data_IF_249470754183
#
_entry.id   IF_249470754183
#
_cell.length_a   1.000
_cell.length_b   1.000
_cell.length_c   1.000
_cell.angle_alpha   90.00
_cell.angle_beta   90.00
_cell.angle_gamma   90.00
#
_symmetry.space_group_name_H-M   'P 1'
#
loop_
_entity.id
_entity.type
_entity.pdbx_description
1 polymer ?
#
# COMPACT_ATOMS: atom_id res chain seq x y z
N UNK A 1 1.68 16.33 -15.57
CA UNK A 1 0.49 16.46 -15.32
C UNK A 1 -0.43 15.20 -14.27
N UNK A 2 -1.87 15.00 -14.68
CA UNK A 2 -2.63 14.19 -13.99
C UNK A 2 -2.10 12.99 -14.15
N UNK A 3 -1.33 12.25 -15.18
CA UNK A 3 -1.13 10.99 -14.99
C UNK A 3 0.31 10.60 -14.08
N UNK A 4 0.42 11.60 -13.58
CA UNK A 4 1.80 11.58 -12.55
C UNK A 4 1.64 11.65 -11.24
N UNK A 5 -0.11 12.06 -11.04
CA UNK A 5 -0.23 12.45 -9.79
C UNK A 5 0.33 11.20 -8.31
N UNK A 6 -0.27 9.86 -8.83
CA UNK A 6 -0.22 8.92 -7.75
C UNK A 6 1.94 9.04 -7.59
N UNK A 7 2.42 8.76 -8.60
CA UNK A 7 3.89 8.71 -8.78
C UNK A 7 4.59 10.07 -7.72
N UNK A 8 3.62 11.02 -7.54
CA UNK A 8 4.59 12.76 -7.50
C UNK A 8 4.09 12.53 -5.64
N UNK A 9 2.79 12.25 -5.79
CA UNK A 9 2.74 11.73 -3.96
C UNK A 9 3.42 10.57 -3.46
N UNK A 10 3.66 9.81 -4.05
CA UNK A 10 4.76 8.76 -3.47
C UNK A 10 5.63 8.89 -2.95
N UNK A 11 6.78 10.01 -4.18
CA UNK A 11 7.99 10.37 -3.90
C UNK A 11 7.86 10.96 -2.74
N UNK A 12 6.86 12.42 -2.47
CA UNK A 12 6.88 12.89 -1.89
C UNK A 12 6.61 12.12 -0.35
N UNK A 13 5.67 11.60 0.18
CA UNK A 13 5.56 10.68 1.09
C UNK A 13 7.13 9.78 1.66
N UNK A 14 7.96 9.09 0.63
CA UNK A 14 9.16 8.48 0.66
C UNK A 14 9.82 10.00 1.12
N UNK A 15 10.05 10.78 0.44
CA UNK A 15 10.89 11.76 1.40
C UNK A 15 10.66 12.46 2.51
N UNK A 16 9.46 12.86 3.10
CA UNK A 16 8.83 12.72 4.47
C UNK A 16 9.38 11.90 5.35
N UNK A 17 9.18 10.54 4.54
CA UNK A 17 9.49 9.37 5.47
C UNK A 17 11.16 9.01 5.95
N UNK A 18 11.74 9.50 4.94
CA UNK A 18 13.12 9.66 5.20
C UNK A 18 13.35 8.44 4.37
N UNK A 19 12.69 7.68 3.88
CA UNK A 19 13.47 6.68 3.20
C UNK A 19 14.54 6.71 1.89
N UNK A 20 15.61 6.26 2.01
CA UNK A 20 16.82 6.44 1.36
C UNK A 20 17.02 4.95 0.47
N UNK A 21 16.64 3.93 0.81
CA UNK A 21 16.85 2.76 -0.19
C UNK A 21 15.49 2.56 -0.21
N UNK A 22 15.11 2.55 -1.99
CA UNK A 22 13.78 1.94 -2.51
C UNK A 22 13.63 -0.08 -1.80
N UNK A 23 14.44 -0.46 -1.73
CA UNK A 23 14.55 -1.82 -1.76
C UNK A 23 14.31 -2.44 -0.58
N UNK A 24 14.52 -1.49 1.01
CA UNK A 24 14.19 -1.43 1.83
C UNK A 24 12.26 -1.08 2.04
N UNK A 25 12.20 -0.31 1.06
CA UNK A 25 10.50 0.00 1.36
C UNK A 25 10.20 -1.28 0.83
N UNK A 26 10.26 -1.54 -0.69
CA UNK A 26 9.44 -3.01 -1.31
C UNK A 26 10.29 -3.78 -0.41
N UNK A 27 10.57 -4.40 -0.08
CA UNK A 27 10.91 -6.00 0.67
C UNK A 27 10.14 -6.06 1.93
N UNK A 28 10.00 -4.83 2.37
CA UNK A 28 9.11 -5.06 3.64
C UNK A 28 7.79 -5.25 3.65
N UNK A 29 7.26 -5.30 2.51
CA UNK A 29 5.66 -5.98 2.08
C UNK A 29 5.49 -6.53 0.76
N UNK A 30 6.88 -7.49 1.17
CA UNK A 30 6.81 -8.69 -0.26
C UNK A 30 6.37 -8.26 -1.68
N UNK A 31 6.88 -6.91 -1.98
CA UNK A 31 6.99 -6.28 -2.85
C UNK A 31 8.00 -6.57 -4.35
N UNK A 32 7.44 -7.04 -5.25
CA UNK A 32 8.82 -7.26 -5.96
C UNK A 32 9.24 -6.05 -6.71
N UNK A 33 11.06 -5.77 -7.08
CA UNK A 33 11.57 -4.86 -7.73
C UNK A 33 10.93 -4.39 -8.98
N UNK A 34 10.38 -5.32 -9.55
CA UNK A 34 9.80 -5.31 -10.97
C UNK A 34 8.45 -4.72 -11.16
N UNK A 35 7.79 -4.74 -10.17
CA UNK A 35 6.60 -4.03 -9.43
C UNK A 35 6.79 -2.49 -9.34
N UNK A 36 7.53 -2.29 -8.19
CA UNK A 36 7.76 -0.95 -7.75
C UNK A 36 8.21 -0.31 -8.92
N UNK A 37 9.52 -0.89 -9.86
CA UNK A 37 9.94 0.04 -10.81
C UNK A 37 8.64 0.61 -11.65
N UNK A 38 7.69 -0.57 -11.96
CA UNK A 38 7.01 -0.29 -12.93
C UNK A 38 6.00 1.20 -12.72
N UNK A 39 5.81 1.10 -11.43
CA UNK A 39 5.23 1.93 -10.39
C UNK A 39 5.64 3.47 -10.44
N UNK A 40 7.19 3.14 -10.12
CA UNK A 40 7.50 4.82 -9.97
C UNK A 40 8.19 5.31 -11.76
N UNK A 41 7.91 4.55 -12.76
CA UNK A 41 8.33 5.18 -14.02
C UNK A 41 6.93 5.37 -14.31
N UNK A 42 5.71 5.35 -13.91
CA UNK A 42 4.34 5.55 -14.28
C UNK A 42 3.91 5.35 -15.95
N UNK A 43 4.36 5.10 -16.65
CA UNK A 43 4.27 5.18 -17.79
C UNK A 43 2.81 5.31 -18.56
N UNK A 44 2.33 5.88 -19.46
CA UNK A 44 1.30 6.03 -19.69
C UNK A 44 0.17 6.18 -19.00
N UNK A 45 0.43 6.50 -17.79
CA UNK A 45 -0.38 6.52 -16.55
C UNK A 45 -0.87 5.54 -16.21
N UNK A 46 -0.11 4.62 -15.82
CA UNK A 46 0.04 3.13 -15.12
C UNK A 46 -0.07 3.85 -13.37
N UNK A 47 -1.31 2.90 -12.84
CA UNK A 47 -1.75 3.57 -11.76
C UNK A 47 -2.15 1.90 -11.03
N UNK A 48 -1.01 1.66 -9.84
CA UNK A 48 -1.11 0.34 -9.68
C UNK A 48 -2.59 -0.24 -8.99
N UNK A 49 -3.35 -0.97 -8.69
CA UNK A 49 -4.48 -1.95 -8.42
C UNK A 49 -4.41 -1.48 -6.93
N UNK A 50 -5.15 -1.38 -6.39
CA UNK A 50 -5.89 -0.91 -4.67
C UNK A 50 -5.08 -1.60 -3.64
N UNK A 51 -4.75 -3.09 -4.25
CA UNK A 51 -4.19 -3.84 -2.71
C UNK A 51 -2.51 -3.42 -2.33
N UNK A 52 -2.08 -2.99 -4.42
CA UNK A 52 -0.95 -2.43 -4.12
C UNK A 52 -0.53 -0.95 -3.52
N UNK A 53 -1.67 -0.28 -3.60
CA UNK A 53 -1.61 0.96 -2.66
C UNK A 53 -2.10 0.30 -1.33
N UNK A 54 -2.70 0.00 -0.75
CA UNK A 54 -2.30 -0.63 0.60
C UNK A 54 -0.99 -1.32 1.07
N UNK A 55 -0.57 -1.83 -0.10
CA UNK A 55 1.03 -2.47 0.19
C UNK A 55 1.68 -0.92 0.72
N UNK A 56 1.55 -0.29 -0.21
CA UNK A 56 2.50 1.31 0.13
C UNK A 56 2.37 2.19 1.26
N UNK A 57 0.88 1.92 1.50
CA UNK A 57 0.41 2.39 3.06
C UNK A 57 1.20 1.91 4.18
N UNK A 58 0.96 0.76 4.06
CA UNK A 58 1.68 -0.26 5.29
C UNK A 58 3.71 0.53 5.63
N UNK A 59 3.78 -0.25 3.90
CA UNK A 59 5.52 -0.35 4.09
C UNK A 59 5.65 1.53 4.27
N UNK A 60 5.13 2.54 4.03
CA UNK A 60 5.27 3.46 4.65
C UNK A 60 4.94 4.10 5.71
N UNK A 61 4.80 3.50 6.57
CA UNK A 61 3.70 3.61 8.20
C UNK A 61 2.94 4.80 7.92
N UNK A 62 1.94 4.67 6.70
CA UNK A 62 1.14 5.97 6.48
C UNK A 62 -0.12 5.95 8.18
N UNK A 63 -0.49 7.62 8.73
CA UNK A 63 -1.96 7.32 8.94
C UNK A 63 -2.77 6.89 7.97
N UNK A 64 -4.41 7.13 8.47
CA UNK A 64 -5.57 6.60 8.03
C UNK A 64 -5.35 7.92 6.70
N UNK A 65 -5.15 9.12 7.43
CA UNK A 65 -5.48 9.98 6.65
C UNK A 65 -4.53 10.14 5.18
N UNK A 66 -3.23 10.00 5.71
CA UNK A 66 -2.02 9.78 4.67
C UNK A 66 -2.84 8.92 3.60
N UNK A 67 -3.27 7.31 3.82
CA UNK A 67 -3.34 6.72 3.04
C UNK A 67 -4.71 7.05 2.21
N UNK A 68 -5.40 7.57 3.11
CA UNK A 68 -7.12 8.03 2.03
C UNK A 68 -6.36 9.18 0.72
N UNK A 69 -5.55 9.37 1.49
CA UNK A 69 -4.53 11.27 0.11
C UNK A 69 -4.04 9.87 -0.73
N UNK A 70 -3.36 8.92 -0.25
CA UNK A 70 -2.81 8.05 -1.57
C UNK A 70 -3.85 7.37 -2.64
N UNK A 71 -4.85 6.43 -1.51
CA UNK A 71 -5.72 6.12 -1.90
C UNK A 71 -6.31 6.96 -3.55
N UNK A 72 -7.12 7.60 -2.82
CA UNK A 72 -7.49 8.83 -4.07
C UNK A 72 -6.66 9.13 -4.72
N UNK A 73 -5.44 9.60 -4.82
CA UNK A 73 -4.78 9.49 -6.12
C UNK A 73 -4.32 8.31 -6.99
N UNK A 74 -4.69 7.21 -6.61
CA UNK A 74 -4.94 6.26 -7.61
C UNK A 74 -6.61 5.86 -7.68
N UNK A 75 -7.39 6.65 -7.41
CA UNK A 75 -9.24 6.50 -7.86
C UNK A 75 -9.51 5.55 -6.92
N UNK A 76 -9.64 5.68 -5.62
CA UNK A 76 -9.69 4.19 -4.80
C UNK A 76 -9.94 5.35 -3.76
N UNK A 77 -10.88 5.11 -2.92
CA UNK A 77 -11.13 4.56 -1.30
C UNK A 77 -11.13 3.36 -0.47
N UNK A 78 -11.42 3.50 1.13
CA UNK A 78 -11.77 2.53 2.22
C UNK A 78 -13.23 2.29 1.41
N UNK A 79 -13.86 1.36 1.21
CA UNK A 79 -14.65 0.88 1.22
C UNK A 79 -15.38 0.37 2.33
N UNK A 80 -16.62 0.96 3.00
CA UNK A 80 -17.04 0.48 4.07
C UNK A 80 -17.42 -1.29 4.37
N UNK A 81 -17.89 -1.22 2.97
CA UNK A 81 -18.21 -2.78 2.79
C UNK A 81 -17.31 -3.69 2.45
N UNK A 82 -16.42 -3.55 2.24
CA UNK A 82 -15.15 -4.41 2.27
C UNK A 82 -14.77 -4.76 3.43
N UNK A 83 -14.40 -6.08 3.45
CA UNK A 83 -13.70 -6.99 5.38
C UNK A 83 -12.35 -6.34 4.64
N UNK A 84 -12.16 -6.49 3.54
CA UNK A 84 -10.99 -6.71 3.07
C UNK A 84 -10.54 -5.12 3.75
N UNK A 85 -11.10 -3.96 2.93
CA UNK A 85 -10.77 -2.43 3.98
C UNK A 85 -10.35 -2.32 4.92
N UNK A 86 -11.78 -2.99 5.56
CA UNK A 86 -12.40 -2.73 6.70
C UNK A 86 -10.53 -3.18 7.98
N UNK A 87 -9.99 -4.58 7.35
CA UNK A 87 -9.06 -5.31 8.14
C UNK A 87 -8.13 -4.30 8.12
N UNK A 88 -7.44 -3.64 6.61
CA UNK A 88 -6.29 -2.86 6.21
C UNK A 88 -6.58 -1.61 7.30
N UNK A 89 -7.85 -0.74 7.01
CA UNK A 89 -7.81 0.04 8.15
C UNK A 89 -7.26 0.09 9.24
N UNK A 90 -7.89 -0.95 9.69
CA UNK A 90 -7.91 -1.32 11.24
C UNK A 90 -6.32 -1.41 11.61
N UNK A 91 -5.28 -1.61 10.86
CA UNK A 91 -3.81 -2.18 11.18
C UNK A 91 -4.01 -1.01 11.33
N UNK A 92 -4.05 -0.08 10.29
CA UNK A 92 -3.37 1.17 10.07
C UNK A 92 -3.66 2.08 10.78
N UNK A 93 -4.92 2.20 11.30
CA UNK A 93 -5.31 3.02 12.66
C UNK A 93 -4.70 3.21 13.92
N UNK A 94 -4.39 1.76 13.90
CA UNK A 94 -3.55 1.19 15.05
C UNK A 94 -1.77 1.18 14.73
N UNK A 95 -1.29 1.99 13.66
CA UNK A 95 0.11 1.60 13.69
C UNK A 95 0.84 0.49 13.68
N UNK A 96 0.13 -0.59 13.31
CA UNK A 96 0.40 -2.27 13.21
C UNK A 96 1.38 -2.54 11.59
N UNK A 97 2.47 -2.36 11.40
CA UNK A 97 3.02 -2.65 10.30
C UNK A 97 4.00 -3.48 9.84
N UNK A 98 4.76 -3.87 11.11
CA UNK A 98 5.56 -5.24 11.20
C UNK A 98 5.11 -6.47 10.38
N UNK A 99 6.49 -7.06 10.23
CA UNK A 99 6.06 -8.71 10.06
C UNK A 99 4.52 -9.23 10.55
N UNK A 100 5.07 -9.40 12.26
CA UNK A 100 4.24 -9.82 12.56
C UNK A 100 2.36 -9.57 11.99
N UNK A 101 2.38 -7.99 12.08
CA UNK A 101 1.23 -7.28 11.74
C UNK A 101 0.79 -8.01 10.49
N UNK A 102 1.45 -7.91 9.45
CA UNK A 102 1.56 -8.16 7.81
C UNK A 102 1.03 -10.09 7.83
N UNK A 103 1.28 -10.81 8.71
CA UNK A 103 0.77 -11.90 9.09
C UNK A 103 -0.09 -11.84 9.47
N UNK A 104 -0.61 -11.03 10.62
CA UNK A 104 -2.12 -10.86 11.32
C UNK A 104 -2.86 -11.10 10.37
N UNK A 105 -3.12 -9.64 9.11
CA UNK A 105 -3.85 -9.44 7.97
C UNK A 105 -4.32 -10.02 7.39
N UNK A 106 -3.05 -11.12 6.96
CA UNK A 106 -3.47 -12.25 5.88
C UNK A 106 -4.32 -13.17 6.41
N UNK A 107 -4.13 -13.55 7.85
CA UNK A 107 -4.86 -14.52 8.79
C UNK A 107 -6.08 -14.27 8.91
N UNK A 108 -6.43 -12.71 9.10
CA UNK A 108 -7.80 -12.63 8.99
C UNK A 108 -8.53 -12.43 7.42
N UNK A 109 -7.92 -11.87 6.85
CA UNK A 109 -8.08 -11.89 5.04
C UNK A 109 -8.90 -13.48 4.59
N UNK A 110 -7.72 -14.60 5.41
CA UNK A 110 -7.91 -16.02 4.75
C UNK A 110 -9.68 -16.52 5.74
N UNK A 111 -9.56 -15.53 6.91
CA UNK A 111 -11.05 -16.00 7.67
C UNK A 111 -12.15 -15.99 6.74
N UNK A 112 -12.19 -14.55 5.63
CA UNK A 112 -13.39 -14.54 5.44
C UNK A 112 -13.06 -14.90 3.31
N UNK A 113 -12.55 -15.42 3.63
CA UNK A 113 -12.05 -16.21 1.80
C UNK A 113 -11.47 -14.75 1.01
N UNK A 114 -10.81 -14.03 1.45
CA UNK A 114 -10.23 -13.14 1.14
C UNK A 114 -8.93 -13.53 0.63
N UNK A 115 -8.10 -13.00 -0.50
CA UNK A 115 -6.68 -13.56 -0.82
C UNK A 115 -5.78 -12.53 -0.14
N UNK A 116 -5.07 -12.96 0.45
CA UNK A 116 -3.47 -12.50 1.32
C UNK A 116 -3.20 -11.23 0.77
N UNK A 117 -2.76 -10.53 1.11
CA UNK A 117 -1.73 -9.29 0.71
C UNK A 117 -0.44 -9.26 0.55
N UNK A 118 -0.05 -10.52 1.96
CA UNK A 118 1.63 -10.12 1.86
C UNK A 118 1.82 -11.28 1.74
N UNK A 119 1.63 -12.55 1.85
CA UNK A 119 2.09 -13.70 1.14
C UNK A 119 1.49 -14.15 -0.04
N UNK A 120 2.58 -14.82 -0.89
CA UNK A 120 2.44 -15.54 -2.06
C UNK A 120 1.80 -16.95 -1.68
N UNK A 121 0.77 -16.98 -2.76
CA UNK A 121 -0.03 -18.47 -3.06
C UNK A 121 0.61 -18.87 -4.22
#
# INVERSE_FOLDING_TARGET
>A
EKKHYFQNELATLMREKNITKNSELYNSVNMSCALFGKIMKAKDGYVPDKETVFKLCIALHLTVKESEELLSYAGYSFNPDSKKDIIVKFFIENQKFDKAAQMKIDEFLDRYNEKPLFSCN
#
